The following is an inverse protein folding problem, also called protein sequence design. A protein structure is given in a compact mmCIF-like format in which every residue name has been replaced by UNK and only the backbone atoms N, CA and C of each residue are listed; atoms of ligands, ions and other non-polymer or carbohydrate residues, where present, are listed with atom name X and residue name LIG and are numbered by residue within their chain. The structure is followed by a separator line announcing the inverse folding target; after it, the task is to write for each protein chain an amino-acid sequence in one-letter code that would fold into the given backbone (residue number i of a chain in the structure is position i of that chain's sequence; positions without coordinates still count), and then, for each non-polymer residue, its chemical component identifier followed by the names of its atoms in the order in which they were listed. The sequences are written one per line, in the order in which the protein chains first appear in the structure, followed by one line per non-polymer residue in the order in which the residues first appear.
data_IF_609175157449
#
_entry.id   IF_609175157449
#
_cell.length_a   1.000
_cell.length_b   1.000
_cell.length_c   1.000
_cell.angle_alpha   90.00
_cell.angle_beta   90.00
_cell.angle_gamma   90.00
#
_symmetry.space_group_name_H-M   'P 1'
#
loop_
_entity.id
_entity.type
_entity.pdbx_description
1 polymer ?
#
# COMPACT_ATOMS: atom_id res chain seq x y z
N UNK A 1 -20.66 -5.43 4.51
CA UNK A 1 -19.51 -6.49 4.67
C UNK A 1 -18.52 -5.80 4.83
N UNK A 2 -17.68 -6.27 6.02
CA UNK A 2 -16.11 -5.39 6.28
C UNK A 2 -15.58 -6.37 5.60
N UNK A 3 -14.34 -5.53 4.85
CA UNK A 3 -13.07 -6.46 4.54
C UNK A 3 -12.42 -5.92 4.78
N UNK A 4 -11.84 -7.19 5.67
CA UNK A 4 -10.40 -7.10 6.58
C UNK A 4 -9.16 -7.41 5.55
N UNK A 5 -9.26 -8.54 4.23
CA UNK A 5 -7.85 -8.84 3.40
C UNK A 5 -8.14 -8.47 2.38
N UNK A 6 -7.43 -7.49 1.46
CA UNK A 6 -7.64 -7.03 -0.15
C UNK A 6 -6.64 -7.50 -0.37
N UNK A 7 -6.27 -8.11 -1.27
CA UNK A 7 -5.15 -8.99 -2.15
C UNK A 7 -5.53 -8.61 -3.75
N UNK A 8 -4.02 -7.43 -3.95
CA UNK A 8 -4.54 -6.63 -5.27
C UNK A 8 -3.10 -7.27 -6.09
N UNK A 9 -1.79 -8.21 -5.51
CA UNK A 9 -0.94 -8.90 -6.06
C UNK A 9 -0.79 -9.08 -7.06
N UNK A 10 0.07 -8.63 -8.40
CA UNK A 10 0.13 -9.25 -9.85
C UNK A 10 -0.82 -8.45 -10.79
N UNK A 11 -1.31 -7.51 -10.17
CA UNK A 11 -1.92 -6.78 -11.24
C UNK A 11 -1.60 -5.43 -11.71
N UNK A 12 -2.06 -5.08 -12.79
CA UNK A 12 -1.30 -3.67 -13.35
C UNK A 12 -1.87 -2.14 -12.97
N UNK A 13 -1.58 -2.22 -11.63
CA UNK A 13 -1.84 -1.03 -10.68
C UNK A 13 -0.59 -0.14 -10.87
N UNK A 14 -0.67 0.86 -11.11
CA UNK A 14 -0.05 2.03 -11.83
C UNK A 14 -0.03 3.65 -10.64
N UNK A 15 0.20 4.23 -11.24
CA UNK A 15 0.20 5.16 -10.29
C UNK A 15 -0.94 5.70 -10.10
N UNK A 16 -2.04 6.50 -11.32
CA UNK A 16 -3.75 6.28 -11.46
C UNK A 16 -4.57 5.03 -10.05
N UNK A 17 -3.90 4.16 -10.27
CA UNK A 17 -4.81 2.82 -9.65
C UNK A 17 -4.49 3.01 -8.19
N UNK A 18 -3.15 3.44 -7.86
CA UNK A 18 -3.04 3.78 -6.59
C UNK A 18 -3.43 4.88 -5.81
N UNK A 19 -3.71 5.98 -6.31
CA UNK A 19 -4.17 7.11 -6.23
C UNK A 19 -5.62 6.92 -6.11
N UNK A 20 -6.18 6.21 -6.86
CA UNK A 20 -8.05 5.69 -6.21
C UNK A 20 -7.91 4.77 -5.34
N UNK A 21 -7.13 3.87 -5.01
CA UNK A 21 -7.11 3.44 -3.36
C UNK A 21 -6.96 4.10 -2.51
N UNK A 22 -6.12 4.98 -2.84
CA UNK A 22 -5.69 5.92 -1.93
C UNK A 22 -6.68 6.64 -1.28
N UNK A 23 -7.67 7.37 -2.18
CA UNK A 23 -9.03 7.91 -2.00
C UNK A 23 -10.12 6.98 -1.75
N UNK A 24 -10.26 5.96 -1.44
CA UNK A 24 -11.31 5.16 -0.98
C UNK A 24 -11.46 4.95 0.12
N UNK A 25 -12.96 5.42 0.49
CA UNK A 25 -12.90 4.84 1.91
C UNK A 25 -13.75 3.70 2.11
N UNK A 26 -13.52 2.96 1.35
CA UNK A 26 -13.82 1.67 1.23
C UNK A 26 -13.07 0.74 1.62
N UNK A 27 -11.55 1.50 2.02
CA UNK A 27 -10.74 0.87 2.50
C UNK A 27 -10.37 0.80 4.36
N UNK A 28 -11.32 1.92 4.86
CA UNK A 28 -11.00 2.00 6.44
C UNK A 28 -11.12 0.70 6.52
N UNK A 29 -11.58 -0.25 6.48
CA UNK A 29 -11.43 -1.55 7.45
C UNK A 29 -10.26 -2.31 7.32
N UNK A 30 -9.73 -2.23 5.75
CA UNK A 30 -9.17 -3.07 5.39
C UNK A 30 -7.94 -3.03 6.43
N UNK A 31 -7.16 -4.53 7.00
CA UNK A 31 -5.87 -5.02 7.69
C UNK A 31 -4.73 -5.28 6.89
N UNK A 32 -5.05 -6.27 5.62
CA UNK A 32 -4.03 -6.68 5.15
C UNK A 32 -4.37 -6.03 3.40
N UNK A 33 -3.44 -5.51 3.26
CA UNK A 33 -3.63 -4.50 1.42
C UNK A 33 -2.34 -5.59 1.22
N UNK A 34 -2.28 -6.19 0.03
CA UNK A 34 -1.22 -6.99 -0.99
C UNK A 34 -1.15 -6.07 -2.51
N UNK A 35 0.00 -5.86 -2.08
CA UNK A 35 0.44 -4.71 -3.68
C UNK A 35 1.58 -5.11 -4.53
N UNK A 36 2.05 -6.77 -4.08
CA UNK A 36 3.20 -7.07 -4.68
C UNK A 36 2.88 -7.01 -6.18
N UNK A 37 3.72 -7.21 -6.76
CA UNK A 37 3.94 -7.36 -8.40
C UNK A 37 3.21 -6.43 -8.98
N UNK A 38 2.73 -5.13 -8.54
CA UNK A 38 1.98 -3.87 -9.33
C UNK A 38 2.99 -2.90 -9.64
N UNK A 39 3.21 -2.44 -10.75
CA UNK A 39 3.97 -0.90 -11.32
C UNK A 39 3.54 0.20 -10.78
N UNK A 40 3.59 0.15 -9.15
CA UNK A 40 2.93 1.47 -8.65
C UNK A 40 3.99 2.75 -8.94
N UNK A 41 4.85 2.47 -8.80
CA UNK A 41 6.68 3.01 -9.39
C UNK A 41 6.30 4.05 -8.09
N UNK A 42 8.00 4.71 -7.15
CA UNK A 42 7.41 5.84 -6.16
C UNK A 42 6.34 6.86 -6.36
N UNK A 43 5.84 7.08 -6.84
CA UNK A 43 4.90 8.19 -6.91
C UNK A 43 3.30 7.04 -6.01
N UNK A 44 2.87 6.33 -6.67
CA UNK A 44 1.99 5.42 -6.30
C UNK A 44 2.32 4.81 -5.18
N UNK A 45 3.27 4.60 -4.54
CA UNK A 45 3.44 4.08 -3.39
C UNK A 45 3.46 5.72 -2.38
N UNK A 46 3.66 6.44 -3.15
CA UNK A 46 3.73 7.86 -1.76
C UNK A 46 2.04 8.36 -1.79
N UNK A 47 0.91 8.30 -2.62
CA UNK A 47 -0.09 8.11 -2.61
C UNK A 47 -0.99 7.16 -1.66
N UNK A 48 -0.36 5.86 -1.48
CA UNK A 48 -1.18 4.88 -0.57
C UNK A 48 -0.43 4.72 1.08
N UNK A 49 0.85 5.78 0.66
CA UNK A 49 1.42 6.17 2.27
C UNK A 49 0.62 7.51 3.01
N UNK A 50 -0.07 8.16 1.91
CA UNK A 50 -0.56 9.63 1.99
C UNK A 50 -2.06 9.03 2.81
N UNK A 51 -2.56 8.40 2.03
CA UNK A 51 -4.11 7.88 2.00
C UNK A 51 -4.31 7.88 3.69
N UNK A 52 -5.81 8.75 3.45
CA UNK A 52 -6.42 8.97 5.14
C UNK A 52 -7.16 8.01 5.24
N UNK A 53 -7.49 7.22 4.32
CA UNK A 53 -8.54 5.89 4.59
C UNK A 53 -7.58 4.57 4.72
N UNK A 54 -6.14 4.43 5.14
CA UNK A 54 -6.05 2.84 5.64
C UNK A 54 -5.36 3.20 6.76
N UNK A 55 -6.45 3.28 7.62
CA UNK A 55 -6.66 3.62 8.98
C UNK A 55 -6.71 2.25 10.24
N UNK A 56 -7.51 1.29 9.50
CA UNK A 56 -7.35 0.10 10.44
C UNK A 56 -6.26 -0.87 9.65
N UNK A 57 -4.94 -0.23 8.88
CA UNK A 57 -3.93 -1.37 7.85
C UNK A 57 -3.14 -1.62 9.08
N UNK A 58 -2.89 -2.70 8.71
CA UNK A 58 -1.78 -3.37 9.71
C UNK A 58 -0.74 -4.27 9.28
N UNK A 59 -0.90 -4.65 8.26
CA UNK A 59 0.45 -5.62 6.74
C UNK A 59 -0.37 -4.92 5.68
N UNK A 60 0.85 -4.40 4.81
CA UNK A 60 1.32 -4.28 3.39
C UNK A 60 1.97 -4.91 2.52
N UNK A 61 1.97 -5.09 1.49
CA UNK A 61 3.21 -5.34 0.41
C UNK A 61 3.36 -4.85 -0.36
N UNK A 62 4.15 -4.11 -0.60
CA UNK A 62 4.61 -2.80 -1.52
C UNK A 62 5.81 -3.78 -2.76
N UNK A 63 5.65 -3.32 -4.03
CA UNK A 63 6.89 -3.42 -4.71
C UNK A 63 8.32 -2.45 -4.54
N UNK A 64 9.49 -3.41 -4.04
CA UNK A 64 10.72 -2.82 -3.53
C UNK A 64 11.71 -2.36 -4.39
N UNK A 65 11.51 -2.89 -5.47
CA UNK A 65 12.50 -2.75 -6.46
C UNK A 65 12.87 -0.88 -6.66
N UNK A 66 12.26 -0.30 -6.48
CA UNK A 66 11.91 1.38 -6.77
C UNK A 66 11.73 1.95 -5.21
N UNK A 67 11.88 1.76 -4.24
CA UNK A 67 11.53 1.99 -3.18
C UNK A 67 12.84 2.39 -2.65
N UNK A 68 13.10 3.82 -1.81
CA UNK A 68 14.45 3.86 -1.48
C UNK A 68 14.91 3.91 0.17
N UNK A 69 15.81 3.36 0.71
CA UNK A 69 15.53 2.61 2.07
C UNK A 69 15.02 3.90 2.90
N UNK A 70 15.80 5.01 3.18
CA UNK A 70 14.81 6.44 3.58
C UNK A 70 13.38 6.09 3.92
N UNK A 71 13.00 6.05 2.89
CA UNK A 71 11.13 5.88 2.87
C UNK A 71 10.34 4.34 3.26
N UNK A 72 11.17 3.09 2.86
CA UNK A 72 11.24 2.12 3.57
C UNK A 72 10.93 2.67 5.18
N UNK A 73 12.10 3.39 5.77
CA UNK A 73 11.70 3.50 7.08
C UNK A 73 10.21 4.54 7.53
N UNK A 74 9.87 5.35 6.96
CA UNK A 74 8.77 6.33 6.62
C UNK A 74 7.58 5.20 6.73
N UNK A 75 7.12 4.50 5.63
CA UNK A 75 6.26 3.48 5.52
C UNK A 75 6.32 2.82 6.63
N UNK A 76 7.47 1.79 7.17
CA UNK A 76 7.20 1.18 8.72
C UNK A 76 6.90 2.09 9.71
N UNK A 77 7.33 3.32 9.70
CA UNK A 77 6.64 4.41 10.65
C UNK A 77 5.06 4.46 10.89
N UNK A 78 4.81 4.69 9.21
CA UNK A 78 3.26 4.75 9.28
C UNK A 78 2.72 3.71 9.85
N UNK A 79 2.52 2.48 8.86
CA UNK A 79 1.66 1.25 9.24
C UNK A 79 2.72 0.33 9.97
N UNK A 80 3.68 0.49 10.65
CA UNK A 80 4.21 -0.39 11.66
C UNK A 80 5.08 -1.89 11.15
N UNK A 81 5.00 -2.66 11.81
CA UNK A 81 6.31 -3.76 11.27
C UNK A 81 5.74 -4.70 10.50
N UNK A 82 4.18 -4.65 10.29
CA UNK A 82 3.46 -5.13 8.52
C UNK A 82 4.01 -4.82 7.73
N UNK A 83 4.38 -3.51 7.74
CA UNK A 83 5.30 -3.28 5.96
C UNK A 83 6.12 -4.66 5.86
N UNK A 84 5.97 -5.42 4.57
CA UNK A 84 6.62 -5.94 3.77
C UNK A 84 6.90 -5.02 2.90
N UNK A 85 8.44 -5.11 1.78
CA UNK A 85 8.67 -4.97 0.88
C UNK A 85 9.87 -5.95 0.06
N UNK A 86 9.46 -6.74 -0.93
CA UNK A 86 9.62 -7.34 -1.82
C UNK A 86 10.52 -6.87 -2.21
N UNK A 87 11.94 -7.25 -2.68
CA UNK A 87 12.59 -6.71 -3.31
C UNK A 87 12.70 -8.14 -4.64
#
# INVERSE_FOLDING_TARGET
MKLDVLDLSDNEIGKRGADALAASPGLESVRVLLLSGNPLRPSGVEAIVASAHLKSLQRITLPGKDIPPERQKEIRARFGSGVVVEF
#
